data_IF_839192509300
#
_entry.id   IF_839192509300
#
_cell.length_a   1.000
_cell.length_b   1.000
_cell.length_c   1.000
_cell.angle_alpha   90.00
_cell.angle_beta   90.00
_cell.angle_gamma   90.00
#
_symmetry.space_group_name_H-M   'P 1'
#
loop_
_entity.id
_entity.type
_entity.pdbx_description
1 polymer ?
#
# COMPACT_ATOMS: atom_id res chain seq x y z
N UNK A 1 26.41 -30.59 -0.37
CA UNK A 1 26.51 -29.14 -1.25
C UNK A 1 24.87 -29.66 -2.18
N UNK A 2 24.10 -28.89 -1.71
CA UNK A 2 23.88 -27.49 -2.06
C UNK A 2 22.60 -26.96 -1.17
N UNK A 3 22.77 -25.54 -0.27
CA UNK A 3 21.95 -24.86 0.37
C UNK A 3 21.14 -24.11 -0.30
N UNK A 4 19.65 -24.16 0.20
CA UNK A 4 18.63 -23.51 -0.32
C UNK A 4 18.24 -22.73 0.78
N UNK A 5 17.93 -21.46 1.71
CA UNK A 5 17.65 -21.28 2.60
C UNK A 5 15.95 -20.69 1.61
N UNK A 6 14.78 -21.52 1.88
CA UNK A 6 13.29 -20.63 1.72
C UNK A 6 13.15 -19.94 3.37
N UNK A 7 13.99 -19.00 2.47
CA UNK A 7 13.61 -17.65 4.01
C UNK A 7 12.00 -16.98 3.61
N UNK A 8 10.56 -17.69 4.08
CA UNK A 8 9.67 -17.05 3.65
C UNK A 8 9.88 -15.59 4.39
N UNK A 9 10.46 -14.47 3.43
CA UNK A 9 10.85 -13.16 3.42
C UNK A 9 9.46 -12.75 2.66
N UNK A 10 8.16 -12.07 2.85
CA UNK A 10 6.98 -11.31 1.90
C UNK A 10 7.95 -10.45 1.04
N UNK A 11 7.93 -10.51 -0.36
CA UNK A 11 8.35 -9.55 -1.45
C UNK A 11 7.84 -7.99 -0.52
N UNK A 12 8.49 -6.94 -1.27
CA UNK A 12 8.65 -5.62 -0.66
C UNK A 12 7.22 -5.21 -1.06
N UNK A 13 6.36 -5.96 -2.40
CA UNK A 13 5.08 -6.21 -3.12
C UNK A 13 4.10 -6.44 -1.82
N UNK A 14 4.19 -7.43 -1.64
CA UNK A 14 3.60 -8.17 -0.36
C UNK A 14 3.58 -7.41 1.19
N UNK A 15 5.05 -6.66 1.25
CA UNK A 15 4.66 -6.04 2.46
C UNK A 15 3.83 -4.50 2.32
N UNK A 16 4.23 -3.95 1.32
CA UNK A 16 2.91 -3.05 1.17
C UNK A 16 1.89 -3.47 1.09
N UNK A 17 1.34 -4.42 0.55
CA UNK A 17 0.18 -5.10 0.40
C UNK A 17 -0.86 -5.67 1.31
N UNK A 18 0.16 -5.52 2.69
CA UNK A 18 -0.18 -6.00 4.12
C UNK A 18 -0.45 -5.22 4.82
N UNK A 19 0.68 -3.89 4.64
CA UNK A 19 0.53 -2.69 5.16
C UNK A 19 -0.82 -2.03 5.11
N UNK A 20 -1.17 -1.79 3.61
CA UNK A 20 -2.37 -0.75 3.05
C UNK A 20 -3.52 -1.90 3.30
N UNK A 21 -3.64 -3.14 3.01
CA UNK A 21 -4.68 -3.89 3.87
C UNK A 21 -5.33 -3.23 4.95
N UNK A 22 -4.20 -2.99 6.11
CA UNK A 22 -4.21 -2.92 7.93
C UNK A 22 -4.80 -2.25 7.91
N UNK A 23 -4.20 -0.54 7.19
CA UNK A 23 -4.96 0.52 7.34
C UNK A 23 -6.09 0.73 7.02
N UNK A 24 -6.63 0.03 5.74
CA UNK A 24 -7.99 0.34 5.06
C UNK A 24 -8.90 -0.57 6.71
N UNK A 25 -8.51 -1.19 6.59
CA UNK A 25 -9.52 -2.36 7.55
C UNK A 25 -9.85 -1.50 8.78
N UNK A 26 -9.05 -0.45 9.33
CA UNK A 26 -9.73 0.45 10.85
C UNK A 26 -10.90 1.37 10.24
N UNK A 27 -11.54 1.01 9.02
CA UNK A 27 -12.63 1.82 8.79
C UNK A 27 -13.79 1.07 7.78
N UNK A 28 -14.00 -0.48 8.60
CA UNK A 28 -15.15 -1.31 7.96
C UNK A 28 -16.78 -0.64 9.07
N UNK A 29 -16.89 0.22 7.78
CA UNK A 29 -18.48 0.64 7.80
C UNK A 29 -19.26 0.56 7.00
N UNK A 30 -19.52 -0.56 6.05
CA UNK A 30 -20.49 -1.16 5.39
C UNK A 30 -20.27 -0.44 3.69
N UNK A 31 -19.97 0.86 3.66
CA UNK A 31 -19.01 1.81 2.46
C UNK A 31 -17.86 2.07 1.99
N UNK A 32 -17.03 2.07 1.05
CA UNK A 32 -15.87 2.37 0.74
C UNK A 32 -15.36 4.03 1.38
N UNK A 33 -14.77 4.18 2.17
CA UNK A 33 -14.90 5.66 2.98
C UNK A 33 -14.27 6.31 2.04
N UNK A 34 -14.59 7.86 2.32
CA UNK A 34 -14.17 9.40 1.46
C UNK A 34 -12.67 8.89 1.02
N UNK A 35 -12.78 9.67 -0.24
CA UNK A 35 -10.86 9.01 -0.30
C UNK A 35 -10.00 10.16 0.54
N UNK A 36 -10.15 11.07 0.98
CA UNK A 36 -9.74 11.85 2.41
C UNK A 36 -9.48 11.28 3.52
N UNK A 37 -10.05 9.91 3.69
CA UNK A 37 -9.87 9.23 4.43
C UNK A 37 -9.14 7.62 4.39
N UNK A 38 -8.57 7.92 3.17
CA UNK A 38 -7.87 6.61 2.79
C UNK A 38 -5.95 6.79 2.92
N UNK A 39 -5.59 6.01 3.44
CA UNK A 39 -4.00 6.26 3.48
C UNK A 39 -3.23 6.67 2.20
N UNK A 40 -2.23 8.01 2.82
CA UNK A 40 -1.49 8.67 1.99
C UNK A 40 -0.13 7.51 1.31
N UNK A 41 0.61 7.74 0.43
CA UNK A 41 2.26 7.21 0.18
C UNK A 41 2.72 7.27 1.46
N UNK A 42 2.84 8.33 2.10
CA UNK A 42 3.72 8.39 3.70
C UNK A 42 3.28 7.79 4.88
N UNK A 43 2.29 7.18 4.85
CA UNK A 43 1.07 6.53 5.49
C UNK A 43 2.12 4.49 5.38
N UNK A 44 1.87 4.83 4.32
CA UNK A 44 2.75 3.13 3.73
C UNK A 44 4.40 3.29 3.65
N UNK A 45 4.91 4.64 3.52
CA UNK A 45 6.07 4.52 3.68
C UNK A 45 6.69 4.15 4.75
N UNK A 46 5.50 5.28 5.91
CA UNK A 46 6.31 4.96 7.22
C UNK A 46 6.63 3.65 8.02
N UNK A 47 5.30 2.90 7.75
CA UNK A 47 4.86 1.85 8.18
C UNK A 47 5.86 0.58 7.22
N UNK A 48 6.15 0.79 5.98
CA UNK A 48 7.02 -0.25 5.26
C UNK A 48 8.91 0.05 5.32
N UNK A 49 8.57 1.05 6.59
CA UNK A 49 10.32 1.39 6.45
C UNK A 49 10.84 1.69 5.37
N UNK A 50 10.56 2.58 4.07
CA UNK A 50 10.45 2.72 2.69
C UNK A 50 10.86 4.21 2.57
N UNK A 51 11.65 4.66 2.06
CA UNK A 51 11.55 6.04 0.61
C UNK A 51 9.97 6.18 0.53
N UNK A 52 9.90 7.40 0.41
CA UNK A 52 8.39 7.96 -0.40
C UNK A 52 8.02 7.70 -1.58
N UNK A 53 9.49 7.76 -2.76
CA UNK A 53 9.52 7.30 -3.92
C UNK A 53 9.50 6.04 -4.07
N UNK A 54 10.10 4.88 -3.34
CA UNK A 54 9.84 3.35 -3.26
C UNK A 54 8.64 3.14 -2.78
N UNK A 55 7.94 3.38 -1.79
CA UNK A 55 6.22 2.90 -1.28
C UNK A 55 5.69 3.22 -2.95
N UNK A 56 5.74 4.70 -3.50
CA UNK A 56 4.68 5.47 -4.62
C UNK A 56 5.30 4.16 -5.78
N UNK A 57 6.02 4.02 -5.93
CA UNK A 57 6.49 2.94 -6.86
C UNK A 57 5.54 1.47 -6.84
N UNK A 58 5.99 1.16 -5.63
CA UNK A 58 5.04 -0.36 -5.43
C UNK A 58 3.96 -0.08 -5.41
N UNK A 59 3.15 0.77 -4.77
CA UNK A 59 1.88 1.36 -4.92
C UNK A 59 1.17 1.20 -6.25
N UNK A 60 1.78 2.38 -7.07
CA UNK A 60 1.42 2.27 -8.55
C UNK A 60 1.39 0.31 -9.41
N UNK A 61 2.41 -0.27 -9.17
CA UNK A 61 2.63 -1.74 -9.54
C UNK A 61 1.27 -2.58 -9.05
N UNK A 62 1.02 -2.29 -7.50
CA UNK A 62 -0.24 -2.84 -7.02
C UNK A 62 -1.44 -2.45 -7.87
N UNK A 63 -1.11 -1.17 -8.20
CA UNK A 63 -2.52 -0.60 -8.76
C UNK A 63 -2.61 -0.97 -10.37
N UNK A 64 -1.74 -0.94 -11.18
CA UNK A 64 -1.62 -1.71 -12.48
C UNK A 64 -1.70 -3.15 -12.62
N UNK A 65 -1.76 -3.80 -11.51
CA UNK A 65 -2.16 -5.05 -10.89
C UNK A 65 -3.56 -5.30 -10.64
N UNK A 66 -4.73 -4.09 -10.21
CA UNK A 66 -5.77 -4.37 -9.99
C UNK A 66 -5.79 -4.54 -8.47
N UNK A 67 -5.21 -4.62 -7.50
CA UNK A 67 -4.58 -5.08 -6.32
C UNK A 67 -5.24 -3.82 -5.12
N UNK A 68 -5.14 -2.34 -5.58
CA UNK A 68 -4.79 -1.37 -4.82
C UNK A 68 -5.96 -0.67 -5.80
N UNK A 69 -6.28 0.58 -4.99
CA UNK A 69 -7.37 1.59 -5.98
C UNK A 69 -6.26 2.83 -5.65
N UNK A 70 -5.97 3.74 -6.57
CA UNK A 70 -6.07 5.20 -6.33
C UNK A 70 -6.61 6.43 -6.20
N UNK A 71 -6.83 7.20 -5.94
CA UNK A 71 -7.28 8.86 -6.42
C UNK A 71 -6.99 9.00 -7.52
N UNK A 72 -8.04 9.42 -8.44
CA UNK A 72 -7.84 9.93 -10.00
C UNK A 72 -6.63 11.02 -10.05
N UNK A 73 -6.79 11.88 -8.76
CA UNK A 73 -6.59 13.21 -8.63
C UNK A 73 -5.61 13.15 -7.06
N UNK A 74 -4.23 14.40 -6.79
CA UNK A 74 -4.33 14.08 -5.19
C UNK A 74 -5.31 14.63 -4.80
N UNK A 75 -5.61 14.32 -3.26
CA UNK A 75 -6.81 14.84 -2.21
C UNK A 75 -5.82 15.54 -1.18
N UNK A 76 -5.88 16.74 -0.48
CA UNK A 76 -5.01 17.31 -0.08
C UNK A 76 -3.52 17.87 -0.65
N UNK A 77 -3.30 18.13 -1.60
CA UNK A 77 -1.23 17.67 -2.51
C UNK A 77 -1.13 16.01 -2.21
N UNK A 78 -1.78 15.09 -1.44
CA UNK A 78 -1.36 13.61 -1.45
C UNK A 78 -2.42 12.44 -2.55
N UNK A 79 -1.61 11.57 -3.15
CA UNK A 79 -2.52 10.46 -3.68
C UNK A 79 -2.84 9.53 -2.20
N UNK A 80 -4.01 9.19 -2.66
CA UNK A 80 -4.59 8.13 -1.36
C UNK A 80 -5.16 6.64 -2.14
N UNK A 81 -4.78 5.87 -1.48
CA UNK A 81 -4.56 4.17 -1.87
C UNK A 81 -5.85 3.44 -0.80
N UNK A 82 -6.09 2.75 -1.85
CA UNK A 82 -7.59 2.15 -1.65
C UNK A 82 -7.37 0.75 -1.47
N UNK A 83 -7.48 -0.32 -0.53
CA UNK A 83 -7.94 -1.94 -0.84
C UNK A 83 -9.05 -2.45 -0.57
#
# INVERSE_FOLDING_TARGET
>A
MENRKNSTQPSQTDQVFNVISKLCTVQEMQMAPPPESWPSTRDVAEQCDFTIYKARYLLLKLTDSGLVMVTPSPVKNSLRWYK
#
